data_IF_992316723410
#
_entry.id   IF_992316723410
#
_cell.length_a   1.000
_cell.length_b   1.000
_cell.length_c   1.000
_cell.angle_alpha   90.00
_cell.angle_beta   90.00
_cell.angle_gamma   90.00
#
_symmetry.space_group_name_H-M   'P 1'
#
loop_
_entity.id
_entity.type
_entity.pdbx_description
1 polymer ?
2 non-polymer ?
3 non-polymer ?
4 non-polymer ?
5 non-polymer ?
6 water ?
#
# COMPACT_ATOMS: atom_id res chain seq x y z
N UNK A 19 -19.70 -2.21 -28.88
CA UNK A 19 -18.61 -1.96 -27.94
C UNK A 19 -18.20 -0.50 -27.92
N UNK A 20 -18.40 0.17 -26.78
CA UNK A 20 -17.91 1.54 -26.62
C UNK A 20 -16.38 1.55 -26.64
N UNK A 21 -15.79 2.67 -27.08
CA UNK A 21 -14.35 2.81 -27.22
C UNK A 21 -13.89 4.05 -26.47
N UNK A 22 -12.72 3.96 -25.86
CA UNK A 22 -12.16 5.06 -25.09
C UNK A 22 -10.70 5.16 -25.45
N UNK A 23 -10.31 6.27 -26.09
CA UNK A 23 -8.92 6.53 -26.47
C UNK A 23 -8.32 5.36 -27.26
N UNK A 24 -9.09 4.84 -28.21
CA UNK A 24 -8.64 3.77 -29.09
C UNK A 24 -8.46 2.45 -28.36
N UNK A 25 -9.44 2.07 -27.55
CA UNK A 25 -9.41 0.83 -26.77
C UNK A 25 -10.83 0.38 -26.49
N UNK A 26 -11.13 -0.93 -26.67
CA UNK A 26 -12.47 -1.42 -26.34
C UNK A 26 -12.65 -1.33 -24.83
N UNK A 27 -13.82 -0.86 -24.42
CA UNK A 27 -14.19 -0.77 -23.03
C UNK A 27 -15.58 -1.30 -23.00
N UNK A 28 -15.68 -2.62 -23.01
CA UNK A 28 -16.96 -3.30 -23.14
C UNK A 28 -17.46 -3.78 -21.80
N UNK A 29 -18.26 -2.93 -21.17
CA UNK A 29 -18.78 -3.08 -19.82
C UNK A 29 -20.33 -3.10 -19.76
N UNK A 30 -21.00 -2.86 -20.90
CA UNK A 30 -22.45 -2.92 -20.95
C UNK A 30 -22.95 -4.32 -20.68
N UNK A 31 -24.25 -4.46 -20.38
CA UNK A 31 -25.32 -3.44 -20.40
C UNK A 31 -25.47 -2.57 -19.15
N UNK A 32 -24.82 -2.93 -18.01
CA UNK A 32 -24.98 -2.17 -16.77
C UNK A 32 -24.30 -0.78 -16.78
N UNK A 33 -23.20 -0.58 -17.49
CA UNK A 33 -22.39 0.63 -17.35
C UNK A 33 -22.27 1.44 -18.63
N UNK A 34 -22.65 2.73 -18.58
CA UNK A 34 -22.72 3.60 -19.75
C UNK A 34 -21.95 4.93 -19.53
N UNK A 35 -21.88 5.79 -20.56
CA UNK A 35 -21.49 7.19 -20.37
C UNK A 35 -20.05 7.24 -19.82
N UNK A 36 -19.16 6.52 -20.51
CA UNK A 36 -17.81 6.32 -20.06
C UNK A 36 -17.04 7.59 -20.33
N UNK A 37 -16.21 7.98 -19.36
CA UNK A 37 -15.31 9.10 -19.52
C UNK A 37 -13.93 8.64 -19.09
N UNK A 38 -12.91 8.94 -19.89
CA UNK A 38 -11.53 8.58 -19.58
C UNK A 38 -11.04 9.28 -18.31
N UNK A 39 -10.27 8.54 -17.47
CA UNK A 39 -9.61 9.08 -16.28
C UNK A 39 -8.10 8.97 -16.46
N UNK A 40 -7.61 7.80 -16.84
CA UNK A 40 -6.20 7.57 -16.93
C UNK A 40 -5.84 6.17 -17.39
N UNK A 41 -4.59 5.92 -17.40
CA UNK A 41 -4.01 4.64 -17.81
C UNK A 41 -2.60 4.54 -17.27
N UNK A 42 -2.07 3.34 -17.34
CA UNK A 42 -0.70 2.99 -16.99
C UNK A 42 -0.42 1.57 -17.44
N UNK A 43 0.68 1.00 -17.00
CA UNK A 43 1.00 -0.39 -17.36
C UNK A 43 -0.10 -1.37 -16.96
N UNK A 44 -0.81 -1.08 -15.87
CA UNK A 44 -1.90 -1.92 -15.40
C UNK A 44 -3.05 -2.06 -16.40
N UNK A 45 -3.25 -1.08 -17.31
CA UNK A 45 -4.46 -1.01 -18.13
C UNK A 45 -4.99 0.39 -18.18
N UNK A 46 -6.32 0.54 -18.17
CA UNK A 46 -6.98 1.82 -18.33
C UNK A 46 -8.15 1.96 -17.41
N UNK A 47 -8.44 3.20 -16.95
CA UNK A 47 -9.51 3.44 -16.00
C UNK A 47 -10.39 4.57 -16.54
N UNK A 48 -11.69 4.36 -16.46
CA UNK A 48 -12.81 5.24 -16.78
C UNK A 48 -13.75 5.38 -15.62
N UNK A 49 -14.43 6.54 -15.51
CA UNK A 49 -15.72 6.63 -14.83
C UNK A 49 -16.82 6.12 -15.77
N UNK A 50 -17.86 5.55 -15.18
CA UNK A 50 -19.04 5.08 -15.91
C UNK A 50 -20.27 5.21 -15.05
N UNK A 51 -21.43 5.59 -15.65
CA UNK A 51 -22.71 5.56 -14.96
C UNK A 51 -23.11 4.09 -14.76
N UNK A 52 -23.49 3.71 -13.54
CA UNK A 52 -23.94 2.36 -13.21
C UNK A 52 -25.48 2.38 -13.24
N UNK A 53 -26.09 1.73 -14.22
CA UNK A 53 -27.56 1.78 -14.42
C UNK A 53 -28.39 0.97 -13.37
N UNK A 54 -27.74 0.18 -12.49
CA UNK A 54 -28.42 -0.59 -11.44
C UNK A 54 -28.43 0.21 -10.11
N UNK A 55 -27.25 0.63 -9.61
CA UNK A 55 -27.16 1.41 -8.36
C UNK A 55 -27.37 2.91 -8.59
N UNK A 56 -27.36 3.37 -9.86
CA UNK A 56 -27.59 4.77 -10.23
C UNK A 56 -26.62 5.66 -9.48
N UNK A 57 -25.35 5.56 -9.92
CA UNK A 57 -24.20 6.32 -9.41
C UNK A 57 -23.03 6.12 -10.38
N UNK A 58 -22.18 7.14 -10.55
CA UNK A 58 -20.96 6.97 -11.33
C UNK A 58 -19.94 6.19 -10.48
N UNK A 59 -19.20 5.30 -11.17
CA UNK A 59 -18.24 4.35 -10.61
C UNK A 59 -16.92 4.45 -11.37
N UNK A 60 -15.84 3.92 -10.78
CA UNK A 60 -14.62 3.74 -11.51
C UNK A 60 -14.63 2.30 -12.07
N UNK A 61 -14.11 2.13 -13.28
CA UNK A 61 -13.90 0.82 -13.88
C UNK A 61 -12.52 0.80 -14.45
N UNK A 62 -11.74 -0.23 -14.06
CA UNK A 62 -10.41 -0.40 -14.61
C UNK A 62 -10.38 -1.70 -15.42
N UNK A 63 -9.87 -1.58 -16.65
CA UNK A 63 -9.70 -2.65 -17.59
C UNK A 63 -8.31 -3.17 -17.44
N UNK A 64 -8.17 -4.35 -16.88
CA UNK A 64 -6.89 -5.01 -16.72
C UNK A 64 -6.77 -6.11 -17.82
N UNK A 65 -5.61 -6.21 -18.42
CA UNK A 65 -5.30 -7.18 -19.47
C UNK A 65 -4.03 -7.90 -19.11
N UNK A 66 -4.09 -8.77 -18.09
CA UNK A 66 -2.85 -9.24 -17.45
C UNK A 66 -2.25 -10.55 -17.98
N UNK A 67 -2.95 -11.25 -18.89
CA UNK A 67 -2.75 -12.69 -19.01
C UNK A 67 -1.49 -13.11 -19.72
N UNK A 68 -0.81 -12.20 -20.44
CA UNK A 68 0.49 -12.51 -21.04
C UNK A 68 1.66 -12.34 -20.08
N UNK A 69 1.41 -11.94 -18.81
CA UNK A 69 2.48 -11.62 -17.88
C UNK A 69 2.20 -12.24 -16.54
N UNK A 70 3.07 -13.19 -16.13
CA UNK A 70 2.86 -13.91 -14.85
C UNK A 70 2.74 -12.93 -13.67
N UNK A 71 3.59 -11.87 -13.65
CA UNK A 71 3.55 -10.94 -12.49
C UNK A 71 2.26 -10.11 -12.48
N UNK A 72 1.71 -9.77 -13.65
CA UNK A 72 0.45 -9.05 -13.70
C UNK A 72 -0.71 -9.95 -13.26
N UNK A 73 -0.69 -11.25 -13.66
CA UNK A 73 -1.67 -12.22 -13.18
C UNK A 73 -1.65 -12.34 -11.65
N UNK A 74 -0.44 -12.42 -11.03
CA UNK A 74 -0.32 -12.51 -9.60
C UNK A 74 -0.94 -11.27 -8.94
N UNK A 75 -0.60 -10.06 -9.43
CA UNK A 75 -1.16 -8.81 -8.88
C UNK A 75 -2.68 -8.80 -8.95
N UNK A 76 -3.21 -9.23 -10.14
CA UNK A 76 -4.64 -9.22 -10.37
C UNK A 76 -5.35 -10.14 -9.41
N UNK A 77 -4.80 -11.35 -9.23
CA UNK A 77 -5.42 -12.36 -8.40
C UNK A 77 -5.37 -11.97 -6.92
N UNK A 78 -4.21 -11.46 -6.47
CA UNK A 78 -4.12 -10.99 -5.06
C UNK A 78 -5.13 -9.89 -4.77
N UNK A 79 -5.21 -8.90 -5.62
CA UNK A 79 -6.17 -7.80 -5.51
C UNK A 79 -7.60 -8.34 -5.39
N UNK A 80 -7.99 -9.18 -6.37
CA UNK A 80 -9.36 -9.71 -6.36
C UNK A 80 -9.64 -10.55 -5.12
N UNK A 81 -8.81 -11.54 -4.77
CA UNK A 81 -9.10 -12.40 -3.61
C UNK A 81 -9.22 -11.56 -2.32
N UNK A 82 -8.30 -10.64 -2.14
CA UNK A 82 -8.25 -9.88 -0.87
C UNK A 82 -9.40 -8.93 -0.81
N UNK A 83 -9.58 -8.11 -1.82
CA UNK A 83 -10.59 -7.06 -1.77
C UNK A 83 -11.99 -7.62 -1.70
N UNK A 84 -12.22 -8.82 -2.29
CA UNK A 84 -13.52 -9.46 -2.15
C UNK A 84 -13.77 -10.01 -0.72
N UNK A 85 -12.73 -10.42 0.02
CA UNK A 85 -12.90 -10.86 1.40
C UNK A 85 -13.00 -9.70 2.38
N UNK A 86 -12.34 -8.57 2.08
CA UNK A 86 -12.32 -7.45 3.03
C UNK A 86 -13.51 -6.55 2.90
N UNK A 87 -13.97 -5.98 4.01
CA UNK A 87 -15.07 -5.05 4.00
C UNK A 87 -14.77 -4.02 5.08
N UNK A 88 -14.36 -2.82 4.65
CA UNK A 88 -13.94 -1.77 5.59
C UNK A 88 -14.07 -0.42 4.92
N UNK A 89 -14.51 0.58 5.68
CA UNK A 89 -14.76 1.93 5.17
C UNK A 89 -13.52 2.59 4.59
N UNK A 90 -12.30 2.23 5.12
CA UNK A 90 -11.04 2.83 4.66
C UNK A 90 -10.25 1.92 3.69
N UNK A 91 -10.95 0.94 3.05
CA UNK A 91 -10.35 0.06 2.06
C UNK A 91 -11.26 0.06 0.87
N UNK A 92 -10.71 0.29 -0.33
CA UNK A 92 -11.55 0.32 -1.54
C UNK A 92 -12.16 -1.11 -1.73
N UNK A 93 -13.39 -1.15 -2.14
CA UNK A 93 -14.06 -2.44 -2.33
C UNK A 93 -13.92 -2.85 -3.78
N UNK A 94 -14.33 -4.03 -4.11
CA UNK A 94 -14.73 -4.35 -5.48
C UNK A 94 -16.27 -4.53 -5.56
N UNK A 95 -16.90 -3.75 -6.40
CA UNK A 95 -18.36 -3.73 -6.52
C UNK A 95 -18.86 -4.76 -7.55
N UNK A 96 -18.06 -5.04 -8.56
CA UNK A 96 -18.42 -5.91 -9.71
C UNK A 96 -17.17 -6.22 -10.51
N UNK A 97 -17.16 -7.39 -11.20
CA UNK A 97 -16.10 -7.73 -12.09
C UNK A 97 -16.76 -8.21 -13.38
N UNK A 98 -16.39 -7.63 -14.49
CA UNK A 98 -16.87 -8.06 -15.80
C UNK A 98 -15.77 -8.80 -16.52
N UNK A 99 -16.09 -10.00 -17.00
CA UNK A 99 -15.23 -10.69 -17.93
C UNK A 99 -16.05 -11.62 -18.85
N UNK A 100 -15.38 -12.23 -19.85
CA UNK A 100 -16.02 -13.15 -20.82
C UNK A 100 -16.57 -14.41 -20.09
N UNK A 101 -17.61 -15.05 -20.65
CA UNK A 101 -18.17 -16.23 -19.98
C UNK A 101 -17.32 -17.47 -19.95
N UNK A 102 -16.27 -17.54 -20.73
CA UNK A 102 -15.37 -18.70 -20.81
C UNK A 102 -13.93 -18.27 -20.69
N UNK A 103 -13.09 -19.19 -20.22
CA UNK A 103 -11.67 -18.89 -20.05
C UNK A 103 -11.00 -18.62 -21.39
N UNK A 104 -11.40 -19.38 -22.44
CA UNK A 104 -10.93 -19.15 -23.79
C UNK A 104 -11.18 -17.73 -24.30
N UNK A 105 -12.33 -17.18 -24.01
CA UNK A 105 -12.74 -15.88 -24.52
C UNK A 105 -12.30 -14.73 -23.58
N UNK A 106 -11.86 -15.06 -22.33
CA UNK A 106 -11.41 -14.05 -21.42
C UNK A 106 -10.02 -13.58 -21.73
N UNK A 107 -9.91 -12.35 -22.22
CA UNK A 107 -8.65 -11.66 -22.43
C UNK A 107 -8.44 -10.49 -21.46
N UNK A 108 -9.49 -9.94 -20.91
CA UNK A 108 -9.51 -8.76 -20.05
C UNK A 108 -10.36 -9.05 -18.85
N UNK A 109 -10.04 -8.37 -17.76
CA UNK A 109 -10.92 -8.31 -16.62
C UNK A 109 -11.21 -6.84 -16.31
N UNK A 110 -12.49 -6.48 -16.16
CA UNK A 110 -12.88 -5.12 -15.78
C UNK A 110 -13.28 -5.15 -14.30
N UNK A 111 -12.62 -4.34 -13.46
CA UNK A 111 -12.93 -4.29 -12.03
C UNK A 111 -13.63 -2.96 -11.73
N UNK A 112 -14.83 -3.06 -11.18
CA UNK A 112 -15.65 -1.91 -10.87
C UNK A 112 -15.47 -1.57 -9.39
N UNK A 113 -15.17 -0.31 -9.10
CA UNK A 113 -14.95 0.16 -7.73
C UNK A 113 -15.57 1.51 -7.55
N UNK A 114 -15.82 1.90 -6.27
CA UNK A 114 -16.33 3.20 -5.95
C UNK A 114 -15.47 4.29 -6.56
N UNK A 115 -16.11 5.30 -7.13
CA UNK A 115 -15.36 6.36 -7.76
C UNK A 115 -14.89 7.37 -6.73
N UNK A 116 -13.61 7.72 -6.79
CA UNK A 116 -12.99 8.65 -5.87
C UNK A 116 -12.53 9.90 -6.67
N UNK A 117 -12.47 11.03 -5.99
CA UNK A 117 -12.16 12.33 -6.59
C UNK A 117 -10.69 12.39 -6.98
N UNK A 118 -9.78 11.88 -6.10
CA UNK A 118 -8.36 12.07 -6.29
C UNK A 118 -7.57 11.03 -5.47
N UNK A 119 -6.25 11.18 -5.43
CA UNK A 119 -5.41 10.37 -4.56
C UNK A 119 -4.40 11.28 -3.89
N UNK A 120 -3.72 10.74 -2.86
CA UNK A 120 -2.87 11.57 -2.04
C UNK A 120 -1.62 12.01 -2.81
N UNK A 121 -1.16 11.27 -3.82
CA UNK A 121 0.00 11.67 -4.63
C UNK A 121 -0.39 13.03 -5.34
N UNK A 122 -1.52 13.03 -6.02
CA UNK A 122 -2.00 14.22 -6.76
C UNK A 122 -2.25 15.39 -5.80
N UNK A 123 -2.80 15.07 -4.61
CA UNK A 123 -3.08 16.09 -3.62
C UNK A 123 -1.81 16.71 -3.11
N UNK A 124 -0.76 15.91 -2.81
CA UNK A 124 0.46 16.48 -2.28
C UNK A 124 1.23 17.28 -3.34
N UNK A 125 1.04 16.99 -4.62
CA UNK A 125 1.72 17.81 -5.64
C UNK A 125 1.08 19.20 -5.78
N UNK A 126 -0.19 19.37 -5.36
CA UNK A 126 -0.99 20.54 -5.71
C UNK A 126 -1.54 21.31 -4.47
N UNK A 127 -1.59 20.72 -3.28
CA UNK A 127 -2.29 21.31 -2.14
C UNK A 127 -1.45 21.22 -0.87
N UNK A 128 -1.39 22.34 -0.15
CA UNK A 128 -1.02 22.36 1.25
C UNK A 128 -2.07 21.66 2.09
N UNK A 129 -1.63 20.73 2.98
CA UNK A 129 -2.57 20.10 3.89
C UNK A 129 -2.50 20.79 5.21
N UNK A 130 -3.63 21.18 5.75
CA UNK A 130 -3.71 21.68 7.11
C UNK A 130 -3.31 20.60 8.09
N UNK A 131 -2.87 20.97 9.32
CA UNK A 131 -2.57 19.96 10.33
C UNK A 131 -3.80 19.09 10.63
N UNK A 132 -5.02 19.68 10.62
CA UNK A 132 -6.22 18.87 10.82
C UNK A 132 -6.44 17.83 9.70
N UNK A 133 -6.14 18.18 8.46
CA UNK A 133 -6.23 17.27 7.33
C UNK A 133 -5.21 16.16 7.47
N UNK A 134 -3.99 16.50 7.88
CA UNK A 134 -2.93 15.48 8.06
C UNK A 134 -3.36 14.48 9.14
N UNK A 135 -3.90 15.00 10.23
CA UNK A 135 -4.32 14.16 11.35
C UNK A 135 -5.42 13.19 10.91
N UNK A 136 -6.42 13.72 10.21
CA UNK A 136 -7.55 12.92 9.76
C UNK A 136 -7.12 11.85 8.72
N UNK A 137 -6.28 12.26 7.75
CA UNK A 137 -5.75 11.31 6.77
C UNK A 137 -4.96 10.19 7.48
N UNK A 138 -4.06 10.56 8.40
CA UNK A 138 -3.23 9.55 9.10
C UNK A 138 -4.14 8.58 9.88
N UNK A 139 -5.14 9.15 10.55
CA UNK A 139 -6.11 8.32 11.30
C UNK A 139 -6.77 7.27 10.39
N UNK A 140 -7.29 7.69 9.25
CA UNK A 140 -8.00 6.79 8.32
C UNK A 140 -7.04 5.72 7.73
N UNK A 141 -5.79 6.08 7.44
CA UNK A 141 -4.78 5.14 6.93
C UNK A 141 -4.58 4.07 8.01
N UNK A 142 -4.36 4.50 9.25
CA UNK A 142 -4.08 3.58 10.33
C UNK A 142 -5.33 2.74 10.69
N UNK A 143 -6.50 3.33 10.57
CA UNK A 143 -7.77 2.60 10.80
C UNK A 143 -7.97 1.43 9.80
N UNK A 144 -7.76 1.69 8.52
CA UNK A 144 -7.83 0.68 7.48
C UNK A 144 -6.72 -0.35 7.69
N UNK A 145 -5.51 0.12 8.01
CA UNK A 145 -4.38 -0.78 8.23
C UNK A 145 -4.61 -1.67 9.42
N UNK A 146 -5.27 -1.18 10.47
CA UNK A 146 -5.61 -2.03 11.64
C UNK A 146 -6.41 -3.27 11.15
N UNK A 147 -7.40 -3.02 10.29
CA UNK A 147 -8.20 -4.12 9.72
C UNK A 147 -7.37 -5.10 8.87
N UNK A 148 -6.55 -4.57 7.96
CA UNK A 148 -5.67 -5.37 7.13
C UNK A 148 -4.77 -6.26 7.99
N UNK A 149 -4.04 -5.66 8.98
CA UNK A 149 -3.15 -6.40 9.87
C UNK A 149 -3.88 -7.42 10.72
N UNK A 150 -5.11 -7.08 11.11
CA UNK A 150 -5.93 -7.99 11.90
C UNK A 150 -6.29 -9.25 11.11
N UNK A 151 -6.31 -9.18 9.77
CA UNK A 151 -6.49 -10.31 8.89
C UNK A 151 -5.18 -11.12 8.62
N UNK A 152 -4.11 -10.76 9.34
CA UNK A 152 -2.75 -11.30 9.18
C UNK A 152 -2.20 -11.04 7.73
N UNK A 153 -2.65 -9.93 7.10
CA UNK A 153 -2.20 -9.49 5.79
C UNK A 153 -1.31 -8.22 5.93
N UNK A 154 -0.31 -8.11 5.04
CA UNK A 154 0.56 -6.98 4.83
C UNK A 154 0.21 -6.41 3.50
N UNK A 155 0.01 -5.08 3.42
CA UNK A 155 -0.28 -4.45 2.13
C UNK A 155 0.98 -4.46 1.26
N UNK A 156 2.09 -4.06 1.85
CA UNK A 156 3.44 -4.14 1.27
C UNK A 156 3.77 -3.05 0.24
N UNK A 157 2.82 -2.17 -0.15
CA UNK A 157 3.14 -1.10 -1.09
C UNK A 157 2.37 0.17 -0.80
N UNK A 158 2.32 0.58 0.48
CA UNK A 158 1.55 1.78 0.85
C UNK A 158 2.39 2.96 0.37
N UNK A 159 1.74 3.85 -0.29
CA UNK A 159 2.35 5.08 -0.80
C UNK A 159 1.21 6.04 -1.15
N UNK A 160 1.49 7.33 -1.31
CA UNK A 160 0.42 8.30 -1.58
C UNK A 160 -0.51 7.91 -2.74
N UNK A 161 0.05 7.36 -3.83
CA UNK A 161 -0.80 7.04 -4.99
C UNK A 161 -1.76 5.88 -4.76
N UNK A 162 -1.53 5.07 -3.67
CA UNK A 162 -2.41 4.00 -3.28
C UNK A 162 -3.38 4.39 -2.18
N UNK A 163 -3.56 5.71 -1.97
CA UNK A 163 -4.53 6.22 -1.03
C UNK A 163 -5.48 7.14 -1.80
N UNK A 164 -6.67 6.64 -2.00
CA UNK A 164 -7.71 7.38 -2.72
C UNK A 164 -8.53 8.26 -1.79
N UNK A 165 -9.02 9.42 -2.28
CA UNK A 165 -9.81 10.32 -1.48
C UNK A 165 -11.02 10.83 -2.26
N UNK A 166 -12.10 11.01 -1.57
CA UNK A 166 -13.34 11.61 -2.14
C UNK A 166 -13.39 13.12 -1.80
N UNK A 167 -14.49 13.81 -2.21
CA UNK A 167 -14.53 15.26 -2.12
C UNK A 167 -14.66 15.70 -0.66
N UNK A 168 -15.05 14.84 0.29
CA UNK A 168 -15.14 15.19 1.70
C UNK A 168 -13.99 14.56 2.49
N UNK A 169 -12.92 14.22 1.77
CA UNK A 169 -11.66 13.78 2.37
C UNK A 169 -11.76 12.41 3.08
N UNK A 170 -12.77 11.59 2.73
CA UNK A 170 -12.77 10.21 3.17
C UNK A 170 -11.68 9.49 2.35
N UNK A 171 -10.94 8.61 3.01
CA UNK A 171 -9.77 7.99 2.46
C UNK A 171 -9.96 6.45 2.34
N UNK A 172 -9.51 5.88 1.22
CA UNK A 172 -9.54 4.43 1.00
C UNK A 172 -8.20 3.93 0.43
N UNK A 173 -7.64 2.88 1.10
CA UNK A 173 -6.44 2.20 0.68
C UNK A 173 -6.82 1.34 -0.51
N UNK A 174 -5.98 1.39 -1.53
CA UNK A 174 -6.14 0.65 -2.75
C UNK A 174 -4.82 -0.07 -3.16
N UNK A 175 -4.98 -0.87 -4.21
CA UNK A 175 -3.97 -1.70 -4.86
C UNK A 175 -3.33 -2.73 -3.94
N UNK A 176 -3.99 -3.87 -3.80
CA UNK A 176 -3.48 -4.99 -2.97
C UNK A 176 -2.69 -6.02 -3.79
N UNK A 177 -2.15 -5.61 -4.95
CA UNK A 177 -1.44 -6.48 -5.85
C UNK A 177 -0.14 -7.05 -5.34
N UNK A 178 0.45 -6.42 -4.32
CA UNK A 178 1.62 -6.98 -3.63
C UNK A 178 1.33 -7.53 -2.23
N UNK A 179 0.06 -7.53 -1.83
CA UNK A 179 -0.31 -7.92 -0.47
C UNK A 179 -0.12 -9.40 -0.26
N UNK A 180 0.26 -9.75 0.94
CA UNK A 180 0.42 -11.15 1.30
C UNK A 180 0.20 -11.41 2.76
N UNK A 181 0.12 -12.68 3.13
CA UNK A 181 -0.05 -13.08 4.51
C UNK A 181 1.27 -12.94 5.19
N UNK A 182 1.27 -12.41 6.41
CA UNK A 182 2.47 -12.19 7.20
C UNK A 182 3.18 -13.52 7.46
N UNK A 183 4.50 -13.50 7.44
CA UNK A 183 5.28 -14.73 7.59
C UNK A 183 6.62 -14.36 8.25
N UNK A 184 6.55 -13.93 9.53
CA UNK A 184 7.79 -13.53 10.21
C UNK A 184 8.87 -14.58 10.31
N UNK A 185 8.50 -15.87 10.32
CA UNK A 185 9.49 -16.93 10.47
C UNK A 185 10.40 -17.04 9.26
N UNK A 186 9.95 -16.60 8.07
CA UNK A 186 10.72 -16.64 6.83
C UNK A 186 11.15 -15.25 6.36
N UNK A 187 11.20 -14.27 7.29
CA UNK A 187 11.53 -12.89 6.93
C UNK A 187 13.02 -12.66 6.67
N UNK A 188 13.92 -13.47 7.23
CA UNK A 188 15.36 -13.22 7.09
C UNK A 188 15.86 -13.49 5.67
N UNK A 189 16.72 -12.58 5.19
CA UNK A 189 17.44 -12.76 3.95
C UNK A 189 18.82 -12.09 4.10
N UNK A 190 19.63 -12.24 3.06
CA UNK A 190 20.93 -11.64 2.97
C UNK A 190 20.88 -10.17 2.62
N UNK A 191 22.04 -9.59 2.53
CA UNK A 191 22.23 -8.18 2.25
C UNK A 191 21.96 -7.86 0.78
N UNK A 192 21.33 -6.72 0.53
CA UNK A 192 20.99 -6.29 -0.83
C UNK A 192 20.16 -7.31 -1.63
N UNK A 193 19.19 -7.94 -0.98
CA UNK A 193 18.27 -8.84 -1.67
C UNK A 193 17.28 -7.98 -2.48
N UNK A 194 17.02 -8.36 -3.75
CA UNK A 194 16.19 -7.51 -4.62
C UNK A 194 14.76 -7.45 -4.09
N UNK A 195 14.06 -6.36 -4.33
CA UNK A 195 12.73 -6.16 -3.75
C UNK A 195 11.83 -5.44 -4.71
N UNK A 196 10.50 -5.72 -4.67
CA UNK A 196 9.61 -5.24 -5.73
C UNK A 196 8.89 -3.93 -5.37
N UNK A 197 8.45 -3.82 -4.11
CA UNK A 197 7.61 -2.69 -3.73
C UNK A 197 8.35 -1.34 -3.91
N UNK A 198 7.60 -0.28 -3.96
CA UNK A 198 8.05 1.05 -4.29
C UNK A 198 9.21 1.55 -3.44
N UNK A 199 10.33 1.91 -4.12
CA UNK A 199 11.58 2.18 -3.40
C UNK A 199 11.50 3.22 -2.27
N UNK A 200 10.88 4.40 -2.50
CA UNK A 200 10.95 5.47 -1.52
C UNK A 200 10.28 5.13 -0.19
N UNK A 201 9.44 4.09 -0.20
CA UNK A 201 8.65 3.74 1.01
C UNK A 201 9.15 2.44 1.68
N UNK A 202 10.32 1.89 1.23
CA UNK A 202 10.90 0.67 1.78
C UNK A 202 11.62 0.93 3.12
N UNK A 203 11.32 0.10 4.10
CA UNK A 203 11.92 0.08 5.42
C UNK A 203 13.43 -0.24 5.26
N UNK A 204 14.26 0.29 6.17
CA UNK A 204 15.70 0.10 6.02
C UNK A 204 16.13 -1.37 5.99
N UNK A 205 15.43 -2.20 6.79
CA UNK A 205 15.73 -3.61 6.92
C UNK A 205 15.56 -4.35 5.58
N UNK A 206 14.74 -3.81 4.64
CA UNK A 206 14.64 -4.47 3.29
C UNK A 206 16.00 -4.58 2.60
N UNK A 207 16.81 -3.54 2.70
CA UNK A 207 18.12 -3.46 2.08
C UNK A 207 19.20 -4.27 2.87
N UNK A 208 18.91 -4.63 4.13
CA UNK A 208 19.86 -5.23 5.04
C UNK A 208 19.60 -6.74 5.26
N UNK A 209 18.39 -7.13 5.69
CA UNK A 209 18.12 -8.50 6.10
C UNK A 209 16.68 -8.97 6.08
N UNK A 210 15.78 -8.31 5.38
CA UNK A 210 14.35 -8.61 5.47
C UNK A 210 13.72 -8.76 4.14
N UNK A 211 12.86 -9.78 4.00
CA UNK A 211 12.05 -10.03 2.79
C UNK A 211 10.73 -9.21 2.78
N UNK A 212 10.48 -8.45 3.82
CA UNK A 212 9.26 -7.67 3.90
C UNK A 212 8.04 -8.52 4.11
N UNK A 213 8.13 -9.48 5.04
CA UNK A 213 7.05 -10.41 5.35
C UNK A 213 6.41 -10.12 6.69
N UNK A 214 6.68 -8.95 7.34
CA UNK A 214 6.11 -8.63 8.62
C UNK A 214 5.36 -7.29 8.55
N UNK A 215 4.47 -7.12 9.53
CA UNK A 215 3.59 -5.92 9.61
C UNK A 215 4.38 -4.64 9.75
N UNK A 216 5.57 -4.71 10.40
CA UNK A 216 6.42 -3.55 10.61
C UNK A 216 6.81 -2.86 9.31
N UNK A 217 6.81 -3.56 8.19
CA UNK A 217 7.08 -2.98 6.86
C UNK A 217 6.07 -1.89 6.46
N UNK A 218 4.81 -2.21 6.72
CA UNK A 218 3.74 -1.27 6.45
C UNK A 218 3.78 -0.01 7.33
N UNK A 219 4.13 -0.18 8.63
CA UNK A 219 4.25 0.94 9.55
C UNK A 219 5.30 1.91 9.04
N UNK A 220 6.45 1.38 8.56
CA UNK A 220 7.49 2.25 8.01
C UNK A 220 6.93 3.10 6.85
N UNK A 221 6.20 2.46 5.93
CA UNK A 221 5.64 3.15 4.78
C UNK A 221 4.70 4.25 5.22
N UNK A 222 3.86 3.95 6.20
CA UNK A 222 2.95 4.96 6.73
C UNK A 222 3.74 6.16 7.36
N UNK A 223 4.84 5.87 8.07
CA UNK A 223 5.74 6.91 8.57
C UNK A 223 6.23 7.82 7.44
N UNK A 224 6.63 7.21 6.34
CA UNK A 224 7.12 7.94 5.19
C UNK A 224 6.00 8.84 4.62
N UNK A 225 4.79 8.32 4.58
CA UNK A 225 3.62 9.05 4.11
C UNK A 225 3.29 10.24 5.02
N UNK A 226 3.34 10.05 6.35
CA UNK A 226 3.16 11.11 7.33
C UNK A 226 4.20 12.25 7.08
N UNK A 227 5.46 11.87 6.95
CA UNK A 227 6.54 12.85 6.70
C UNK A 227 6.23 13.66 5.40
N UNK A 228 5.76 12.95 4.38
CA UNK A 228 5.46 13.57 3.09
C UNK A 228 4.27 14.52 3.19
N UNK A 229 3.27 14.18 4.01
CA UNK A 229 2.14 15.09 4.24
C UNK A 229 2.56 16.36 4.97
N UNK A 230 3.59 16.26 5.83
CA UNK A 230 4.10 17.38 6.57
C UNK A 230 4.76 18.43 5.68
N UNK A 231 5.42 18.02 4.63
CA UNK A 231 6.22 18.94 3.81
C UNK A 231 5.90 18.94 2.33
N UNK A 232 4.98 18.05 1.85
CA UNK A 232 4.66 17.84 0.42
C UNK A 232 5.81 17.25 -0.41
N UNK A 233 6.85 16.70 0.25
CA UNK A 233 7.98 16.14 -0.45
C UNK A 233 8.34 14.81 0.16
N UNK A 234 8.70 13.82 -0.64
CA UNK A 234 9.08 12.52 -0.06
C UNK A 234 10.28 12.68 0.84
N UNK A 235 10.26 11.98 1.98
CA UNK A 235 11.33 12.13 2.94
C UNK A 235 12.59 11.42 2.46
N UNK A 236 12.47 10.27 1.80
CA UNK A 236 13.64 9.43 1.46
C UNK A 236 13.57 9.09 -0.05
N UNK A 237 13.75 10.10 -0.92
CA UNK A 237 13.63 9.83 -2.36
C UNK A 237 14.89 9.20 -2.97
N UNK A 238 15.17 7.95 -2.59
CA UNK A 238 16.31 7.21 -3.12
C UNK A 238 16.28 7.02 -4.63
N UNK A 239 17.43 7.28 -5.28
CA UNK A 239 17.49 7.13 -6.75
C UNK A 239 17.78 5.74 -7.23
N UNK A 240 18.23 4.87 -6.37
CA UNK A 240 18.48 3.49 -6.70
C UNK A 240 18.57 2.67 -5.40
N UNK A 241 18.63 1.36 -5.50
CA UNK A 241 18.44 0.44 -4.38
C UNK A 241 19.17 0.85 -3.08
N UNK A 242 20.51 0.98 -3.13
CA UNK A 242 21.27 1.22 -1.92
C UNK A 242 21.19 2.67 -1.50
N UNK A 243 21.00 3.63 -2.44
CA UNK A 243 20.81 5.04 -2.13
C UNK A 243 19.59 5.23 -1.19
N UNK A 244 18.63 4.35 -1.27
CA UNK A 244 17.44 4.43 -0.41
C UNK A 244 17.87 4.31 1.07
N UNK A 245 18.71 3.29 1.35
CA UNK A 245 19.23 3.09 2.70
C UNK A 245 20.06 4.29 3.13
N UNK A 246 20.87 4.84 2.21
CA UNK A 246 21.72 5.95 2.55
C UNK A 246 20.85 7.26 2.85
N UNK A 247 19.70 7.45 2.17
CA UNK A 247 18.77 8.52 2.53
C UNK A 247 18.22 8.33 3.95
N UNK A 248 17.84 7.12 4.26
CA UNK A 248 17.28 6.83 5.60
C UNK A 248 18.29 7.15 6.71
N UNK A 249 19.50 6.61 6.56
CA UNK A 249 20.57 6.82 7.51
C UNK A 249 21.02 8.28 7.57
N UNK A 250 20.93 9.01 6.46
CA UNK A 250 21.20 10.44 6.50
C UNK A 250 20.37 11.23 7.50
N UNK A 251 19.10 10.77 7.78
CA UNK A 251 18.18 11.44 8.73
C UNK A 251 18.20 10.75 10.09
N UNK A 252 18.08 9.41 10.09
CA UNK A 252 18.06 8.67 11.35
C UNK A 252 19.40 8.68 12.05
N UNK A 253 20.47 8.80 11.28
CA UNK A 253 21.81 8.65 11.81
C UNK A 253 22.18 7.20 11.93
N UNK A 254 23.41 6.99 12.45
CA UNK A 254 23.98 5.69 12.61
C UNK A 254 23.13 4.88 13.58
N UNK A 255 22.80 3.62 13.24
CA UNK A 255 22.12 2.76 14.22
C UNK A 255 22.95 2.54 15.47
N UNK A 256 22.27 2.38 16.58
CA UNK A 256 22.90 2.17 17.85
C UNK A 256 23.57 0.78 17.83
N UNK A 257 24.43 0.54 18.81
CA UNK A 257 25.09 -0.77 18.91
C UNK A 257 24.06 -1.87 19.07
N UNK A 258 23.01 -1.69 19.90
CA UNK A 258 22.00 -2.72 20.07
C UNK A 258 21.31 -3.03 18.76
N UNK A 259 20.89 -1.98 18.03
CA UNK A 259 20.21 -2.20 16.76
C UNK A 259 21.10 -2.84 15.73
N UNK A 260 22.37 -2.47 15.73
CA UNK A 260 23.35 -3.06 14.82
C UNK A 260 23.58 -4.50 15.15
N UNK A 261 23.68 -4.84 16.43
CA UNK A 261 23.91 -6.23 16.84
C UNK A 261 22.74 -7.15 16.47
N UNK A 262 21.51 -6.57 16.31
CA UNK A 262 20.40 -7.31 15.73
C UNK A 262 20.61 -7.77 14.27
N UNK A 263 21.52 -7.15 13.53
CA UNK A 263 21.77 -7.54 12.15
C UNK A 263 22.92 -8.53 12.21
N UNK A 264 22.55 -9.81 12.25
CA UNK A 264 23.58 -10.85 12.43
C UNK A 264 24.33 -11.13 11.12
N UNK A 265 23.73 -10.89 9.95
CA UNK A 265 24.42 -11.17 8.67
C UNK A 265 25.65 -10.26 8.56
N UNK A 266 26.84 -10.80 8.30
CA UNK A 266 28.06 -10.04 8.42
C UNK A 266 28.20 -9.04 7.30
N UNK A 267 27.70 -9.37 6.11
CA UNK A 267 27.81 -8.46 4.97
C UNK A 267 27.04 -7.16 5.31
N UNK A 268 25.86 -7.32 5.83
CA UNK A 268 25.01 -6.18 6.17
C UNK A 268 25.58 -5.41 7.34
N UNK A 269 25.95 -6.12 8.43
CA UNK A 269 26.57 -5.49 9.61
C UNK A 269 27.84 -4.70 9.21
N UNK A 270 28.74 -5.30 8.45
CA UNK A 270 30.02 -4.68 8.13
C UNK A 270 29.80 -3.51 7.18
N UNK A 271 28.80 -3.55 6.32
CA UNK A 271 28.43 -2.36 5.50
C UNK A 271 28.08 -1.20 6.44
N UNK A 272 27.18 -1.44 7.37
CA UNK A 272 26.85 -0.42 8.36
C UNK A 272 28.05 0.09 9.16
N UNK A 273 28.94 -0.80 9.59
CA UNK A 273 30.12 -0.38 10.35
C UNK A 273 31.12 0.42 9.56
N UNK A 274 31.11 0.28 8.25
CA UNK A 274 32.01 0.98 7.34
C UNK A 274 31.65 2.44 7.17
N UNK A 275 30.44 2.83 7.57
CA UNK A 275 29.97 4.20 7.33
C UNK A 275 30.47 5.10 8.40
N UNK A 276 30.81 6.34 8.06
CA UNK A 276 31.14 7.30 9.13
C UNK A 276 29.97 7.56 10.03
N UNK A 277 30.27 7.90 11.30
CA UNK A 277 29.27 8.28 12.26
C UNK A 277 28.44 9.48 11.76
N UNK A 278 27.13 9.38 11.85
CA UNK A 278 26.18 10.42 11.48
C UNK A 278 25.19 10.50 12.65
N UNK A 279 24.96 11.71 13.18
CA UNK A 279 23.97 11.87 14.24
C UNK A 279 22.60 12.02 13.65
N UNK A 280 21.60 11.64 14.46
CA UNK A 280 20.18 11.88 14.11
C UNK A 280 19.89 13.36 13.79
N UNK A 281 19.23 13.64 12.66
CA UNK A 281 18.68 14.95 12.28
C UNK A 281 17.32 15.09 13.02
N UNK A 282 17.19 16.06 13.95
CA UNK A 282 15.93 16.18 14.69
C UNK A 282 14.75 16.42 13.78
N UNK A 283 13.60 15.83 14.12
CA UNK A 283 12.41 15.97 13.29
C UNK A 283 11.98 17.42 13.20
N UNK A 284 12.16 18.18 14.27
CA UNK A 284 11.74 19.61 14.29
C UNK A 284 12.61 20.51 13.42
N UNK A 285 13.78 20.05 12.99
CA UNK A 285 14.62 20.73 12.00
C UNK A 285 14.10 20.45 10.59
N UNK A 286 13.73 19.17 10.30
CA UNK A 286 13.12 18.86 9.00
C UNK A 286 11.70 19.43 8.87
N UNK A 287 10.96 19.56 9.99
CA UNK A 287 9.51 19.86 9.97
C UNK A 287 9.20 20.97 10.96
N UNK A 288 9.78 22.17 10.75
CA UNK A 288 9.65 23.22 11.76
C UNK A 288 8.22 23.71 12.06
N UNK A 289 7.27 23.53 11.13
CA UNK A 289 5.86 23.94 11.35
C UNK A 289 4.96 22.82 11.90
N UNK A 290 5.50 21.58 12.06
CA UNK A 290 4.69 20.43 12.38
C UNK A 290 4.28 20.45 13.82
N UNK A 291 3.11 19.89 14.08
CA UNK A 291 2.63 19.61 15.41
C UNK A 291 3.64 18.68 16.13
N UNK A 292 4.00 19.01 17.36
CA UNK A 292 4.98 18.22 18.12
C UNK A 292 4.51 16.76 18.35
N UNK A 293 3.22 16.56 18.54
CA UNK A 293 2.68 15.21 18.74
C UNK A 293 2.78 14.41 17.43
N UNK A 294 2.56 15.08 16.27
CA UNK A 294 2.77 14.40 14.99
C UNK A 294 4.23 13.92 14.86
N UNK A 295 5.20 14.73 15.29
CA UNK A 295 6.60 14.37 15.16
C UNK A 295 6.96 13.27 16.11
N UNK A 296 6.30 13.19 17.29
CA UNK A 296 6.56 12.11 18.20
C UNK A 296 6.08 10.79 17.56
N UNK A 297 4.89 10.76 16.96
CA UNK A 297 4.39 9.56 16.30
C UNK A 297 5.25 9.20 15.10
N UNK A 298 5.65 10.20 14.30
CA UNK A 298 6.57 10.00 13.19
C UNK A 298 7.84 9.27 13.63
N UNK A 299 8.44 9.73 14.75
CA UNK A 299 9.67 9.14 15.27
C UNK A 299 9.45 7.65 15.57
N UNK A 300 8.29 7.32 16.10
CA UNK A 300 7.99 5.94 16.46
C UNK A 300 7.69 5.03 15.26
N UNK A 301 7.15 5.59 14.16
CA UNK A 301 6.90 4.85 12.93
C UNK A 301 8.22 4.68 12.13
N UNK A 302 9.09 5.68 12.15
CA UNK A 302 10.37 5.61 11.46
C UNK A 302 11.51 5.19 12.38
N UNK A 303 11.27 4.20 13.17
CA UNK A 303 12.29 3.56 13.98
C UNK A 303 13.07 2.61 13.12
N UNK A 304 14.41 2.64 13.22
CA UNK A 304 15.30 1.79 12.43
C UNK A 304 15.02 0.29 12.68
N UNK A 305 14.93 -0.09 13.96
CA UNK A 305 14.82 -1.47 14.34
C UNK A 305 13.33 -1.86 14.21
N UNK A 306 12.99 -2.76 13.31
CA UNK A 306 11.57 -3.10 13.13
C UNK A 306 10.91 -3.68 14.38
N UNK A 307 11.70 -4.33 15.24
CA UNK A 307 11.17 -4.87 16.47
C UNK A 307 10.74 -3.80 17.45
N UNK A 308 11.34 -2.61 17.42
CA UNK A 308 11.01 -1.49 18.28
C UNK A 308 10.00 -0.53 17.67
N UNK A 309 9.68 -0.71 16.40
CA UNK A 309 8.78 0.12 15.64
C UNK A 309 7.37 -0.03 16.22
N UNK A 310 6.66 1.05 16.30
CA UNK A 310 5.27 1.06 16.82
C UNK A 310 4.38 0.18 15.95
N UNK A 311 3.44 -0.53 16.55
CA UNK A 311 2.44 -1.31 15.81
C UNK A 311 1.18 -0.46 15.55
N UNK A 312 0.34 -0.94 14.64
CA UNK A 312 -0.80 -0.15 14.18
C UNK A 312 -1.74 0.22 15.30
N UNK A 313 -2.05 -0.73 16.23
CA UNK A 313 -3.01 -0.38 17.28
C UNK A 313 -2.42 0.59 18.29
N UNK A 314 -1.11 0.53 18.54
CA UNK A 314 -0.45 1.53 19.36
C UNK A 314 -0.43 2.90 18.74
N UNK A 315 -0.21 2.96 17.41
CA UNK A 315 -0.21 4.21 16.68
C UNK A 315 -1.57 4.88 16.81
N UNK A 316 -2.67 4.11 16.66
CA UNK A 316 -4.00 4.73 16.82
C UNK A 316 -4.23 5.33 18.17
N UNK A 317 -3.65 4.71 19.21
CA UNK A 317 -3.72 5.17 20.62
C UNK A 317 -2.79 6.37 20.95
N UNK A 318 -1.99 6.81 19.98
CA UNK A 318 -1.02 7.87 20.20
C UNK A 318 -1.72 9.21 20.43
N UNK A 319 -1.20 10.05 21.34
CA UNK A 319 -1.82 11.37 21.56
C UNK A 319 -2.16 12.22 20.33
N UNK A 320 -1.37 12.15 19.23
CA UNK A 320 -1.68 12.90 18.03
C UNK A 320 -3.07 12.64 17.48
N UNK A 321 -3.59 11.41 17.66
CA UNK A 321 -4.85 10.98 17.07
C UNK A 321 -6.00 10.96 18.09
N UNK A 322 -5.79 11.57 19.27
CA UNK A 322 -6.75 11.49 20.38
C UNK A 322 -8.14 11.99 20.00
N UNK A 323 -8.25 12.96 19.10
CA UNK A 323 -9.57 13.48 18.67
C UNK A 323 -10.42 12.43 17.97
N UNK A 324 -9.75 11.39 17.35
CA UNK A 324 -10.41 10.37 16.54
C UNK A 324 -10.45 8.99 17.17
N UNK A 325 -9.49 8.70 18.02
CA UNK A 325 -9.29 7.31 18.51
C UNK A 325 -10.54 6.78 19.22
N UNK A 326 -10.99 5.66 18.75
CA UNK A 326 -12.13 5.01 19.33
C UNK A 326 -12.05 3.56 18.93
N UNK A 327 -11.39 2.72 19.74
CA UNK A 327 -11.17 1.33 19.30
C UNK A 327 -12.42 0.57 18.98
N UNK A 328 -13.59 0.91 19.65
CA UNK A 328 -14.86 0.25 19.31
C UNK A 328 -15.35 0.58 17.89
N UNK A 329 -14.83 1.65 17.30
CA UNK A 329 -15.16 2.07 15.95
C UNK A 329 -13.99 1.89 14.98
N UNK A 330 -13.07 0.97 15.31
CA UNK A 330 -11.88 0.63 14.51
C UNK A 330 -11.91 -0.87 14.36
N UNK A 331 -12.79 -1.33 13.48
CA UNK A 331 -13.09 -2.76 13.41
C UNK A 331 -11.98 -3.62 12.86
N UNK A 332 -12.03 -4.88 13.25
CA UNK A 332 -11.10 -5.87 12.80
C UNK A 332 -11.82 -6.89 11.91
N UNK A 333 -11.04 -7.65 11.18
CA UNK A 333 -11.55 -8.68 10.32
C UNK A 333 -12.10 -9.86 11.17
N UNK A 334 -13.07 -10.57 10.58
CA UNK A 334 -13.78 -11.64 11.24
C UNK A 334 -12.88 -12.88 11.39
N UNK A 335 -11.88 -13.04 10.53
CA UNK A 335 -10.94 -14.16 10.63
C UNK A 335 -9.65 -13.85 9.87
N UNK A 336 -8.56 -14.59 10.11
CA UNK A 336 -7.35 -14.44 9.26
C UNK A 336 -7.63 -14.74 7.79
N UNK A 337 -6.96 -14.01 6.89
CA UNK A 337 -7.01 -14.27 5.43
C UNK A 337 -5.94 -15.32 5.14
N UNK A 338 -6.26 -16.27 4.23
CA UNK A 338 -5.31 -17.28 3.74
C UNK A 338 -5.49 -17.38 2.21
N UNK A 339 -4.39 -17.48 1.45
CA UNK A 339 -4.51 -17.94 0.06
C UNK A 339 -4.72 -19.48 0.10
N UNK A 340 -5.44 -20.03 -0.90
CA UNK A 340 -5.63 -21.49 -1.01
C UNK A 340 -4.26 -22.16 -1.20
N UNK A 341 -3.47 -21.60 -2.12
CA UNK A 341 -2.15 -22.09 -2.50
C UNK A 341 -1.20 -20.89 -2.65
N UNK A 342 0.13 -21.13 -2.55
CA UNK A 342 1.07 -20.04 -2.79
C UNK A 342 1.02 -19.66 -4.27
N UNK A 343 0.84 -18.36 -4.53
CA UNK A 343 0.73 -17.82 -5.87
C UNK A 343 2.05 -17.45 -6.52
N UNK A 344 3.11 -17.35 -5.71
CA UNK A 344 4.32 -16.64 -6.09
C UNK A 344 4.93 -17.21 -7.40
N UNK A 345 4.89 -18.53 -7.59
CA UNK A 345 5.58 -19.24 -8.68
C UNK A 345 4.62 -19.96 -9.68
N UNK A 346 3.29 -19.93 -9.45
CA UNK A 346 2.35 -20.60 -10.34
C UNK A 346 2.46 -20.05 -11.78
N UNK A 347 2.33 -20.88 -12.83
CA UNK A 347 2.38 -20.34 -14.20
C UNK A 347 1.21 -19.37 -14.47
N UNK A 348 1.38 -18.45 -15.39
CA UNK A 348 0.32 -17.50 -15.76
C UNK A 348 -0.95 -18.20 -16.22
N UNK A 349 -0.83 -19.37 -16.90
CA UNK A 349 -2.02 -20.11 -17.36
C UNK A 349 -2.83 -20.58 -16.16
N UNK A 350 -2.13 -21.12 -15.12
CA UNK A 350 -2.82 -21.49 -13.88
C UNK A 350 -3.43 -20.28 -13.19
N UNK A 351 -2.67 -19.16 -13.09
CA UNK A 351 -3.23 -17.95 -12.47
C UNK A 351 -4.50 -17.45 -13.21
N UNK A 352 -4.52 -17.54 -14.53
CA UNK A 352 -5.74 -17.23 -15.30
C UNK A 352 -6.96 -18.03 -14.85
N UNK A 353 -6.81 -19.37 -14.69
CA UNK A 353 -7.85 -20.25 -14.13
C UNK A 353 -8.37 -19.78 -12.81
N UNK A 354 -7.45 -19.45 -11.92
CA UNK A 354 -7.81 -18.94 -10.61
C UNK A 354 -8.54 -17.61 -10.70
N UNK A 355 -8.11 -16.69 -11.57
CA UNK A 355 -8.83 -15.43 -11.77
C UNK A 355 -10.25 -15.70 -12.28
N UNK A 356 -10.37 -16.62 -13.20
CA UNK A 356 -11.68 -17.04 -13.74
C UNK A 356 -12.61 -17.49 -12.62
N UNK A 357 -12.14 -18.42 -11.80
CA UNK A 357 -12.94 -18.92 -10.67
C UNK A 357 -13.29 -17.83 -9.65
N UNK A 358 -12.31 -16.98 -9.30
CA UNK A 358 -12.54 -15.94 -8.29
C UNK A 358 -13.59 -14.94 -8.75
N UNK A 359 -13.73 -14.73 -10.07
CA UNK A 359 -14.65 -13.73 -10.59
C UNK A 359 -16.04 -14.32 -10.99
N UNK A 360 -16.24 -15.65 -10.85
CA UNK A 360 -17.49 -16.34 -11.22
C UNK A 360 -18.76 -15.80 -10.57
N UNK A 361 -18.70 -15.29 -9.33
CA UNK A 361 -19.92 -14.87 -8.60
C UNK A 361 -20.59 -13.64 -9.21
N UNK A 362 -19.87 -12.86 -10.05
CA UNK A 362 -20.43 -11.69 -10.72
C UNK A 362 -21.08 -12.01 -12.04
N UNK A 363 -21.05 -13.27 -12.48
CA UNK A 363 -21.70 -13.68 -13.71
C UNK A 363 -23.17 -13.88 -13.41
N UNK A 364 -24.07 -13.38 -14.27
CA UNK A 364 -25.50 -13.29 -13.90
C UNK A 364 -26.21 -14.64 -13.72
X LIG B 1 15.40 -0.95 -7.19
X LIG B 1 15.78 -0.10 -6.02
X LIG B 1 16.68 -1.40 -7.83
X LIG B 1 14.62 -0.10 -8.14
X LIG B 1 14.61 -2.13 -6.72
X LIG C 1 6.27 -10.82 -16.07
X LIG C 1 5.70 -12.14 -15.62
X LIG C 1 7.94 -10.80 -15.49
X LIG C 1 6.62 -11.01 -17.80
X LIG D 1 3.79 5.82 -7.87
X LIG D 1 5.08 5.17 -7.42
X LIG D 1 4.08 7.58 -7.81
X LIG D 1 3.75 5.63 -9.63
X LIG E 1 2.13 22.42 -2.39
X LIG E 1 2.04 23.60 -3.33
X LIG E 1 3.61 21.55 -2.86
X LIG E 1 2.72 23.09 -0.85
X LIG F 1 1.54 1.47 -13.51
X LIG F 1 1.04 2.20 -12.37
X LIG F 1 2.80 0.83 -13.11
X LIG F 1 0.61 0.40 -13.91
X LIG F 1 1.82 2.34 -14.66
X LIG G 1 13.31 5.45 -10.75
X LIG G 1 12.32 5.53 -9.67
X LIG G 1 14.62 5.90 -10.25
X LIG G 1 13.41 4.06 -11.21
X LIG G 1 12.88 6.31 -11.86
X LIG H 1 20.60 -4.46 -5.61
X LIG H 1 20.79 -5.68 -4.90
X LIG H 1 21.73 -3.49 -5.27
X LIG H 1 23.01 -4.06 -5.51
X LIG I 1 -2.31 0.29 -10.37
X LIG I 1 -3.59 -0.07 -9.61
X LIG I 1 -6.02 2.54 -10.63
X LIG I 1 -6.65 3.54 -11.34
X LIG I 1 -7.71 4.23 -10.77
X LIG I 1 -8.16 3.93 -9.49
X LIG I 1 -6.45 2.23 -9.35
X LIG I 1 -5.59 1.13 -8.84
X LIG I 1 -9.34 4.65 -8.95
X LIG I 1 -10.44 6.66 -8.84
X LIG I 1 -7.18 9.86 -9.15
X LIG I 1 -8.63 10.91 -10.68
X LIG I 1 -9.82 10.06 -10.25
X LIG I 1 -11.49 4.87 -7.92
X LIG I 1 -10.43 4.06 -8.30
X LIG I 1 -4.14 -1.43 -10.04
X LIG I 1 -3.41 -4.78 -9.14
X LIG I 1 -1.96 -5.55 -13.29
X LIG I 1 -0.78 -4.86 -13.34
X LIG I 1 -0.54 -3.84 -12.40
X LIG I 1 1.52 -3.01 -13.52
X LIG I 1 4.49 -1.43 -11.76
X LIG I 1 -4.60 0.97 -9.75
X LIG I 1 -4.84 1.69 -11.00
X LIG I 1 -7.51 2.91 -8.78
X LIG I 1 -5.72 0.48 -7.80
X LIG I 1 -9.37 5.94 -9.25
X LIG I 1 -10.45 7.98 -9.11
X LIG I 1 -9.36 8.73 -9.68
X LIG I 1 -8.27 8.95 -8.63
X LIG I 1 -7.71 11.12 -9.59
X LIG I 1 -11.50 6.17 -8.16
X LIG I 1 -10.48 2.37 -7.94
X LIG I 1 -5.28 -1.56 -10.49
X LIG I 1 -3.30 -2.44 -9.87
X LIG I 1 -3.55 -3.81 -10.32
X LIG I 1 -2.11 -4.66 -8.56
X LIG I 1 -2.59 -4.21 -11.43
X LIG I 1 -2.87 -5.23 -12.32
X LIG I 1 -1.45 -3.53 -11.45
X LIG I 1 0.61 -3.10 -12.38
X LIG I 1 2.96 -2.86 -13.07
X LIG I 1 3.08 -1.67 -12.17
X LIG I 1 2.20 -1.85 -10.97
X LIG I 1 0.75 -1.99 -11.43
X LIG I 1 -2.12 1.24 -10.25
X LIG I 1 -2.44 0.11 -11.32
X LIG I 1 -1.57 -0.24 -10.03
X LIG I 1 -3.36 -0.13 -8.66
X LIG I 1 -6.35 3.76 -12.22
X LIG I 1 -8.14 4.91 -11.29
X LIG I 1 -6.52 10.02 -8.43
X LIG I 1 -6.71 9.42 -9.90
X LIG I 1 -8.16 10.45 -11.40
X LIG I 1 -8.94 11.77 -11.01
X LIG I 1 -10.41 9.91 -11.01
X LIG I 1 -10.33 10.55 -9.56
X LIG I 1 -12.23 4.48 -7.45
X LIG I 1 -4.09 -4.57 -8.46
X LIG I 1 -3.54 -5.70 -9.44
X LIG I 1 -2.14 -6.24 -13.92
X LIG I 1 -0.13 -5.08 -14.01
X LIG I 1 1.44 -3.82 -14.08
X LIG I 1 1.27 -2.24 -14.08
X LIG I 1 4.75 -0.53 -12.02
X LIG I 1 5.07 -2.08 -12.21
X LIG I 1 4.57 -1.54 -10.79
X LIG I 1 -5.06 1.07 -11.73
X LIG I 1 -4.07 2.22 -11.25
X LIG I 1 -7.81 2.66 -7.90
X LIG I 1 -11.12 8.44 -8.76
X LIG I 1 -8.97 8.19 -10.42
X LIG I 1 -8.67 9.34 -7.83
X LIG I 1 -7.88 8.09 -8.38
X LIG I 1 -2.62 -2.31 -9.36
X LIG I 1 -4.47 -3.87 -10.65
X LIG I 1 -1.99 -3.88 -8.31
X LIG I 1 -3.71 -5.71 -12.26
X LIG I 1 3.23 -3.66 -12.58
X LIG I 1 3.54 -2.74 -13.84
X LIG I 1 2.28 -1.07 -10.38
X LIG I 1 2.46 -2.66 -10.47
X LIG I 1 0.46 -1.16 -11.85
X LIG I 1 0.18 -2.15 -10.65
X LIG I 1 2.79 -0.92 -12.63
#
# INVERSE_FOLDING_TARGET
MAHHHHHHMAAAAAAGAGPEMVRGQVFDVGPRYTNLSYIGEGAYGMVCSAYDNVNKVRVAIKKISPFEHQTYCQRTLREIKILLRFRHENIIGINDIIRAPTIEQMKDVYIVQDLMETDLYKLLKTQHLSNDHICYFLYQILRGLKYIHSANVLHRDLKPSNLLLNTTCDLKICDFGLARVADPDHDHTGFLTEYVATRWYRAPEIMLNSKGYTKSIDIWSVGCILAEMLSNRPIFPGKHYLDQLNHILGILGSPSQEDLNCIINLKARNYLLSLPHKNKVPWNRLFPNADSKALDLLDKMLTFNPHKRIEVEQALAHPYLEQYYDPSDEPIAEAPFKFDMELDDLPKEKLKELIFEETARFQPGYRS
SO4 S O1 O2 O3 O4
DMS S O C1 C2
DMS S O C1 C2
DMS S O C1 C2
SO4 S O1 O2 O3 O4
SO4 S O1 O2 O3 O4
EDO C1 O1 C2 O2
UOE C1 C2 C5 C6 C7 C8 C10 C11 C13 C15 C19 C21 C22 C24 C25 C27 C31 C35 C36 C37 C40 C43 N3 C4 C9 O12 N14 N16 C17 C18 O20 N23 CL1 O28 N29 C30 O32 C33 C34 N38 N39 C41 N42 C44 C45 H50 H49 H51 H46 H54 H55 H62 H61 H63 H64 H65 H66 H67 H69 H70 H73 H74 H75 H76 H79 H81 H80 H53 H52 H56 H57 H58 H59 H60 H68 H47 H71 H72 H78 H77 H82 H83 H84 H85 H48
#
